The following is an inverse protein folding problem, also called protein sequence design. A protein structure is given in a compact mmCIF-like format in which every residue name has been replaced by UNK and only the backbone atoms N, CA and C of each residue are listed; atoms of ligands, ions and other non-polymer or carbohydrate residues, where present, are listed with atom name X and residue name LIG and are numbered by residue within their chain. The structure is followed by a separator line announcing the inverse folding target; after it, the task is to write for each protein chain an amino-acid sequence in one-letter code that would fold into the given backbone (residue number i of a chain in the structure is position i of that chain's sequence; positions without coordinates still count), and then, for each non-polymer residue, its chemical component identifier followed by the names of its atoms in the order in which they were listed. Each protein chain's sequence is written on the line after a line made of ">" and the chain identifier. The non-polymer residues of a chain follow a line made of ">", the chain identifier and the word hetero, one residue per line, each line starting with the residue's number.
data_IF_501800324007
#
_entry.id   IF_501800324007
#
_cell.length_a   1.000
_cell.length_b   1.000
_cell.length_c   1.000
_cell.angle_alpha   90.00
_cell.angle_beta   90.00
_cell.angle_gamma   90.00
#
_symmetry.space_group_name_H-M   'P 1'
#
loop_
_entity.id
_entity.type
_entity.pdbx_description
1 polymer ?
#
# COMPACT_ATOMS: atom_id res chain seq x y z
N UNK A 1 44.87 55.28 79.08
CA UNK A 1 45.71 55.27 77.80
C UNK A 1 45.30 53.76 77.22
N UNK A 2 45.20 53.54 76.11
CA UNK A 2 45.06 52.20 75.56
C UNK A 2 44.02 51.32 75.84
N UNK A 3 42.52 51.55 74.95
CA UNK A 3 41.90 50.57 74.64
C UNK A 3 42.19 49.40 73.62
N UNK A 4 42.03 47.99 74.15
CA UNK A 4 42.21 46.74 73.06
C UNK A 4 41.25 47.16 71.13
N UNK A 5 41.56 47.17 70.58
CA UNK A 5 40.97 46.73 69.24
C UNK A 5 40.62 45.31 69.19
N UNK A 6 39.74 44.78 69.17
CA UNK A 6 39.17 43.51 69.20
C UNK A 6 38.80 43.29 67.15
N UNK A 7 39.56 42.45 66.98
CA UNK A 7 39.04 42.47 65.55
C UNK A 7 38.12 41.63 65.07
N UNK A 8 37.02 41.56 65.12
CA UNK A 8 35.52 40.77 63.99
C UNK A 8 35.99 40.89 62.94
N UNK A 9 36.36 39.60 62.20
CA UNK A 9 36.38 38.90 60.78
C UNK A 9 34.86 38.74 60.57
N UNK A 10 34.29 39.51 59.89
CA UNK A 10 33.46 39.35 58.93
C UNK A 10 33.41 38.34 57.79
N UNK A 11 33.03 37.29 57.30
CA UNK A 11 32.62 35.97 56.85
C UNK A 11 31.99 36.87 55.72
N UNK A 12 31.88 36.96 54.56
CA UNK A 12 31.50 37.60 53.41
C UNK A 12 31.07 36.17 52.78
N UNK A 13 29.79 35.67 52.46
CA UNK A 13 29.52 34.34 51.76
C UNK A 13 28.80 35.11 50.72
N UNK A 14 29.50 34.77 49.33
CA UNK A 14 29.14 35.17 48.04
C UNK A 14 28.30 34.18 47.82
N UNK A 15 26.57 35.02 47.68
CA UNK A 15 25.89 34.09 46.54
C UNK A 15 25.84 34.33 45.47
N UNK A 16 26.04 33.51 44.48
CA UNK A 16 26.07 33.54 43.29
C UNK A 16 24.43 32.94 42.70
N UNK A 17 23.77 34.34 42.03
CA UNK A 17 22.75 33.85 40.95
C UNK A 17 23.15 33.37 39.81
N UNK A 18 22.49 31.81 39.91
CA UNK A 18 22.50 31.56 38.91
C UNK A 18 21.51 32.12 38.03
N UNK A 19 21.76 32.43 36.73
CA UNK A 19 20.84 33.23 35.64
C UNK A 19 20.05 31.94 34.86
N UNK A 20 19.42 31.51 35.16
CA UNK A 20 18.46 30.73 34.26
C UNK A 20 18.35 30.99 32.85
N UNK A 21 19.25 31.15 31.70
CA UNK A 21 18.62 31.94 30.23
C UNK A 21 17.55 30.58 30.01
N UNK A 22 16.94 31.19 29.65
CA UNK A 22 15.60 30.33 29.18
C UNK A 22 16.04 29.76 27.61
N UNK A 23 16.36 28.24 27.61
CA UNK A 23 16.59 27.29 26.36
C UNK A 23 16.05 28.07 25.54
N UNK A 24 16.46 27.71 23.90
CA UNK A 24 15.68 28.11 22.93
C UNK A 24 14.78 27.31 22.37
N UNK A 25 13.38 27.91 22.87
CA UNK A 25 12.51 27.14 22.23
C UNK A 25 12.51 26.94 20.98
N UNK A 26 12.29 25.26 20.70
CA UNK A 26 12.39 25.13 19.36
C UNK A 26 10.73 25.72 19.11
N UNK A 27 11.34 26.67 18.06
CA UNK A 27 9.30 26.74 17.69
C UNK A 27 9.33 26.01 17.07
N UNK A 28 7.80 25.78 17.39
CA UNK A 28 6.97 24.64 17.05
C UNK A 28 6.65 25.12 15.19
N UNK A 29 7.29 24.12 14.26
CA UNK A 29 7.38 24.48 13.02
C UNK A 29 6.00 25.49 12.49
N UNK A 30 5.99 26.86 11.80
CA UNK A 30 4.51 27.27 11.51
C UNK A 30 3.98 26.23 10.72
N UNK A 31 2.84 26.55 11.56
CA UNK A 31 1.83 25.32 10.69
C UNK A 31 1.24 25.85 9.61
N UNK A 32 2.20 25.50 8.68
CA UNK A 32 1.52 25.73 7.10
C UNK A 32 0.18 24.97 7.01
N UNK A 33 -0.25 25.76 6.04
CA UNK A 33 -1.98 25.38 5.78
C UNK A 33 -1.94 23.34 5.14
N UNK A 34 -1.12 22.74 5.50
CA UNK A 34 -0.78 21.79 4.65
C UNK A 34 -0.28 21.54 3.32
N UNK A 35 0.53 20.54 2.88
CA UNK A 35 0.29 20.59 1.51
C UNK A 35 -0.97 19.53 0.94
N UNK A 36 -1.31 19.43 -0.42
CA UNK A 36 -2.24 18.46 -1.08
C UNK A 36 -1.40 17.20 -1.79
N UNK A 37 -1.86 16.41 -1.93
CA UNK A 37 -1.84 15.10 -2.57
C UNK A 37 -3.61 15.14 -3.49
N UNK A 38 -3.42 15.21 -4.98
CA UNK A 38 -4.65 15.28 -5.53
C UNK A 38 -4.26 14.18 -6.84
N UNK A 39 -5.08 13.67 -7.55
CA UNK A 39 -4.91 12.45 -8.19
C UNK A 39 -6.33 11.78 -9.46
N UNK A 40 -5.96 11.06 -9.76
CA UNK A 40 -6.57 9.91 -10.89
C UNK A 40 -6.68 9.34 -10.51
N UNK A 41 -7.45 8.49 -10.57
CA UNK A 41 -7.46 6.40 -10.37
C UNK A 41 -7.88 5.44 -11.45
N UNK A 42 -7.40 5.19 -12.78
CA UNK A 42 -8.20 4.91 -13.96
C UNK A 42 -7.50 2.99 -14.02
N UNK A 43 -8.68 2.63 -14.72
CA UNK A 43 -8.29 1.02 -15.37
C UNK A 43 -7.20 0.82 -16.14
N UNK A 44 -6.72 -0.11 -16.14
CA UNK A 44 -5.37 0.06 -17.47
C UNK A 44 -5.47 0.40 -18.96
N UNK A 45 -7.18 0.65 -19.01
CA UNK A 45 -7.66 1.07 -20.53
C UNK A 45 -7.79 2.65 -19.97
N UNK A 46 -7.86 3.41 -19.39
CA UNK A 46 -7.60 4.66 -18.94
C UNK A 46 -9.73 5.06 -18.25
N UNK A 47 -10.42 3.76 -18.46
CA UNK A 47 -11.84 4.25 -17.50
C UNK A 47 -11.29 4.28 -16.07
N UNK A 48 -12.23 5.23 -15.64
CA UNK A 48 -12.08 6.06 -14.02
C UNK A 48 -12.44 4.86 -13.14
N UNK A 49 -12.09 4.78 -11.97
CA UNK A 49 -12.02 3.80 -11.02
C UNK A 49 -12.75 4.55 -9.88
N UNK A 50 -14.11 4.14 -9.19
CA UNK A 50 -14.68 4.87 -8.25
C UNK A 50 -14.54 4.13 -7.00
N UNK A 51 -14.73 4.90 -6.06
CA UNK A 51 -15.59 4.03 -4.97
C UNK A 51 -13.96 3.65 -4.15
N UNK A 52 -12.85 3.45 -4.73
CA UNK A 52 -11.80 2.94 -4.16
C UNK A 52 -10.90 3.54 -3.07
N UNK A 53 -10.89 3.10 -1.31
CA UNK A 53 -9.79 3.57 -0.90
C UNK A 53 -8.38 3.75 -0.72
N UNK A 54 -7.99 5.14 -0.73
CA UNK A 54 -6.89 5.70 -1.04
C UNK A 54 -6.13 5.74 0.35
N UNK A 55 -4.73 4.50 0.32
CA UNK A 55 -3.94 4.62 1.42
C UNK A 55 -2.71 5.16 1.20
N UNK A 56 -2.59 6.07 2.40
CA UNK A 56 -1.28 6.63 2.45
C UNK A 56 0.01 6.24 3.35
N UNK A 57 0.94 5.94 3.25
CA UNK A 57 2.05 5.92 4.52
C UNK A 57 3.43 7.29 4.26
N UNK A 58 3.28 7.90 5.45
CA UNK A 58 4.45 8.83 5.63
C UNK A 58 5.43 7.95 5.77
N UNK A 59 6.80 8.74 5.71
CA UNK A 59 8.08 8.66 6.37
C UNK A 59 8.25 8.75 7.43
N UNK A 60 7.35 9.48 8.38
CA UNK A 60 6.92 9.33 9.66
C UNK A 60 6.63 8.29 10.74
N UNK A 61 5.93 8.05 9.24
CA UNK A 61 5.08 6.51 10.53
C UNK A 61 3.82 6.91 11.03
N UNK A 62 3.46 8.29 11.04
CA UNK A 62 2.34 9.03 11.80
C UNK A 62 0.78 8.75 10.44
N UNK A 63 0.79 7.31 9.86
CA UNK A 63 -0.09 7.37 8.68
C UNK A 63 -1.71 7.12 9.81
N UNK A 64 -2.30 7.12 11.04
CA UNK A 64 -3.46 6.99 11.93
C UNK A 64 -3.68 8.33 11.88
N UNK A 65 -2.99 9.51 11.53
CA UNK A 65 -3.93 10.84 11.68
C UNK A 65 -4.05 11.43 10.14
N UNK A 66 -4.15 10.45 9.22
CA UNK A 66 -4.06 11.23 7.49
C UNK A 66 -5.83 10.88 7.48
N UNK A 67 -5.91 11.96 6.46
CA UNK A 67 -7.32 11.72 5.68
C UNK A 67 -7.65 10.55 4.98
N UNK A 68 -9.07 9.75 5.34
CA UNK A 68 -9.31 8.60 4.41
C UNK A 68 -10.40 9.18 3.70
N UNK A 69 -9.97 8.90 2.45
CA UNK A 69 -10.00 9.13 1.26
C UNK A 69 -10.66 8.07 -0.09
N UNK A 70 -12.04 8.33 -0.62
CA UNK A 70 -12.70 7.57 -1.72
C UNK A 70 -11.99 8.06 -2.67
N UNK A 71 -11.96 7.16 -3.92
CA UNK A 71 -11.99 7.80 -5.65
C UNK A 71 -13.28 8.25 -5.87
N UNK A 72 -13.88 9.23 -6.46
CA UNK A 72 -15.08 10.17 -6.61
C UNK A 72 -15.76 8.87 -8.15
N UNK A 73 -16.77 9.20 -8.59
CA UNK A 73 -17.33 9.12 -10.03
C UNK A 73 -16.40 8.99 -11.57
N UNK A 74 -15.49 9.84 -11.03
CA UNK A 74 -14.70 10.65 -12.28
C UNK A 74 -13.39 9.99 -12.09
N UNK A 75 -13.40 9.25 -11.01
CA UNK A 75 -12.04 8.04 -10.57
C UNK A 75 -10.95 9.48 -9.45
N UNK A 76 -11.22 10.55 -9.06
CA UNK A 76 -10.26 11.98 -8.63
C UNK A 76 -10.40 11.32 -7.24
N UNK A 77 -9.33 11.93 -6.78
CA UNK A 77 -9.31 11.79 -5.21
C UNK A 77 -8.22 13.08 -5.28
N UNK A 78 -8.49 13.50 -3.68
CA UNK A 78 -8.13 14.17 -2.91
C UNK A 78 -7.37 14.18 -1.66
N UNK A 79 -6.27 13.83 -0.87
CA UNK A 79 -5.62 14.12 0.31
C UNK A 79 -5.38 15.52 0.60
N UNK A 80 -6.41 16.49 1.32
CA UNK A 80 -5.64 17.61 2.13
C UNK A 80 -6.13 17.50 3.58
N UNK A 81 -5.69 18.44 4.64
CA UNK A 81 -4.38 18.71 4.66
C UNK A 81 -3.46 17.78 4.83
N UNK A 82 -2.28 17.56 4.60
CA UNK A 82 -0.92 17.02 4.61
C UNK A 82 -0.05 17.20 5.07
N UNK A 83 0.90 17.26 6.03
CA UNK A 83 1.79 17.73 6.15
C UNK A 83 3.02 18.05 5.54
N UNK A 84 3.98 18.72 5.39
CA UNK A 84 5.07 18.24 4.39
C UNK A 84 5.87 17.57 4.60
N UNK A 85 6.43 16.72 3.78
CA UNK A 85 6.91 15.34 3.84
C UNK A 85 6.92 14.35 3.05
N UNK A 86 7.38 13.09 3.42
CA UNK A 86 7.34 12.01 2.40
C UNK A 86 6.39 11.06 2.25
N UNK A 87 5.28 10.81 0.99
CA UNK A 87 4.30 10.03 0.76
C UNK A 87 4.21 8.95 0.37
N UNK A 88 3.87 7.28 0.32
CA UNK A 88 3.44 6.59 -0.25
C UNK A 88 2.05 6.47 -0.50
N UNK A 89 1.59 6.61 -1.87
CA UNK A 89 0.17 6.05 -2.13
C UNK A 89 -0.44 4.80 -2.48
N UNK A 90 -0.96 4.24 -1.65
CA UNK A 90 -1.85 2.97 -2.44
C UNK A 90 -3.63 3.01 -2.22
N UNK A 91 -3.90 2.26 -2.97
CA UNK A 91 -5.38 2.08 -3.26
C UNK A 91 -5.63 0.68 -2.73
N UNK A 92 -6.43 0.97 -1.67
CA UNK A 92 -7.14 -0.51 -1.11
C UNK A 92 -8.55 -1.13 -1.73
N UNK A 93 -8.46 -2.20 -2.21
CA UNK A 93 -9.58 -3.16 -2.53
C UNK A 93 -9.95 -4.52 -1.44
N UNK A 94 -10.97 -3.95 -1.06
CA UNK A 94 -11.56 -4.74 0.10
C UNK A 94 -12.26 -6.13 -0.25
N UNK A 95 -12.41 -6.76 -1.71
CA UNK A 95 -12.40 -7.38 -2.16
C UNK A 95 -11.76 -8.64 -2.03
N UNK A 96 -10.43 -8.34 -2.45
CA UNK A 96 -9.15 -9.08 -2.48
C UNK A 96 -8.21 -8.74 -1.17
N UNK A 97 -8.80 -8.15 -0.06
CA UNK A 97 -7.59 -7.80 1.31
C UNK A 97 -6.11 -7.10 0.10
N UNK A 98 -6.28 -6.53 -1.00
CA UNK A 98 -5.09 -6.19 -1.44
C UNK A 98 -4.56 -4.26 -1.73
N UNK A 99 -3.68 -4.14 -1.81
CA UNK A 99 -3.18 -2.82 -2.00
C UNK A 99 -2.33 -2.78 -3.10
N UNK A 100 -2.87 -1.64 -4.46
CA UNK A 100 -1.80 -1.65 -5.40
C UNK A 100 -1.38 0.13 -4.87
N UNK A 101 0.33 -0.32 -5.11
CA UNK A 101 0.91 1.29 -4.55
C UNK A 101 0.83 1.87 -5.93
N UNK A 102 1.61 2.97 -5.73
CA UNK A 102 2.30 4.34 -6.97
C UNK A 102 3.74 3.81 -7.57
N UNK A 103 3.82 4.00 -8.52
CA UNK A 103 3.16 3.31 -9.76
C UNK A 103 3.01 1.80 -10.23
N UNK A 104 2.08 1.29 -10.12
CA UNK A 104 2.06 0.07 -10.31
C UNK A 104 2.90 -0.92 -9.54
N UNK A 105 2.89 -1.16 -8.19
CA UNK A 105 3.31 -1.97 -7.23
C UNK A 105 2.47 -2.63 -6.51
N UNK A 106 3.10 -4.02 -6.57
CA UNK A 106 2.14 -4.85 -5.53
C UNK A 106 2.77 -4.54 -3.84
N UNK A 107 4.01 -4.13 -3.95
CA UNK A 107 4.81 -4.30 -2.57
C UNK A 107 5.16 -2.37 -2.60
N UNK A 108 4.39 -1.97 -1.11
CA UNK A 108 4.79 -0.93 -0.87
C UNK A 108 6.18 -0.05 -0.71
N UNK A 109 6.98 -1.24 -0.62
CA UNK A 109 8.55 -1.44 -0.18
C UNK A 109 9.23 -1.30 -1.81
N UNK A 110 8.32 -0.97 -2.84
CA UNK A 110 8.84 -0.77 -4.36
C UNK A 110 8.09 0.47 -4.60
N UNK A 111 7.23 0.98 -3.58
CA UNK A 111 6.32 2.41 -4.41
C UNK A 111 7.15 3.68 -3.86
N UNK A 112 6.74 4.97 -5.08
CA UNK A 112 7.39 5.56 -4.96
C UNK A 112 7.20 6.58 -3.90
N UNK A 113 8.25 7.32 -3.76
CA UNK A 113 7.93 8.34 -2.46
C UNK A 113 7.67 9.62 -3.31
N UNK A 114 6.46 10.13 -3.14
CA UNK A 114 6.41 11.45 -3.12
C UNK A 114 6.40 12.80 -2.37
N UNK A 115 6.85 14.02 -2.66
CA UNK A 115 7.36 14.77 -1.71
C UNK A 115 6.33 15.96 -1.42
N UNK A 116 5.41 15.96 -0.63
CA UNK A 116 4.65 17.35 -0.45
C UNK A 116 5.41 18.38 0.31
N UNK A 117 4.58 19.21 0.07
CA UNK A 117 5.20 20.87 0.04
C UNK A 117 4.23 21.59 0.40
N UNK A 118 4.45 22.47 1.64
CA UNK A 118 3.37 23.31 2.01
C UNK A 118 2.40 24.31 1.32
N UNK A 119 1.29 24.36 0.96
CA UNK A 119 0.86 24.90 0.35
C UNK A 119 0.70 24.60 -1.46
N UNK A 120 1.74 23.28 -1.48
CA UNK A 120 1.58 23.31 -2.72
C UNK A 120 0.69 21.77 -3.30
N UNK A 121 0.63 21.92 -3.80
CA UNK A 121 -0.62 20.23 -4.80
C UNK A 121 0.29 19.11 -5.19
N UNK A 122 0.59 18.17 -5.32
CA UNK A 122 1.57 17.40 -5.45
C UNK A 122 0.43 16.31 -6.85
N UNK A 123 0.35 16.22 -7.51
CA UNK A 123 -0.04 15.13 -8.60
C UNK A 123 0.41 14.16 -8.36
N UNK A 124 -0.31 12.88 -8.50
CA UNK A 124 0.00 11.24 -8.57
C UNK A 124 -1.35 10.53 -8.81
N UNK A 125 -1.20 10.76 -10.05
CA UNK A 125 -1.86 9.44 -10.96
C UNK A 125 -1.65 8.09 -10.79
N UNK A 126 -2.50 7.49 -11.00
CA UNK A 126 -2.56 6.13 -10.93
C UNK A 126 -3.28 5.10 -11.91
N UNK A 127 -2.91 3.95 -12.88
CA UNK A 127 -3.48 3.05 -13.38
C UNK A 127 -3.56 1.54 -13.05
N UNK A 128 -4.28 1.24 -12.99
CA UNK A 128 -4.55 -0.36 -12.08
C UNK A 128 -3.59 -1.06 -13.11
N UNK A 129 -2.87 -2.24 -12.61
CA UNK A 129 -2.50 -3.39 -13.05
C UNK A 129 -3.42 -3.67 -14.65
N UNK A 130 -2.81 -4.17 -15.40
CA UNK A 130 -3.53 -4.26 -16.90
C UNK A 130 -4.56 -5.84 -16.24
N UNK A 131 -5.00 -6.51 -17.01
CA UNK A 131 -5.93 -7.96 -16.46
C UNK A 131 -5.82 -8.45 -17.73
N UNK A 132 -5.82 -10.17 -17.41
CA UNK A 132 -5.63 -11.07 -18.41
C UNK A 132 -6.76 -11.93 -18.11
N UNK A 133 -6.75 -13.26 -18.45
CA UNK A 133 -7.53 -14.43 -18.10
C UNK A 133 -6.75 -15.82 -18.72
N UNK A 134 -7.13 -16.71 -17.42
CA UNK A 134 -6.57 -17.94 -17.58
C UNK A 134 -8.12 -19.28 -18.45
N UNK A 135 -7.41 -19.52 -19.52
CA UNK A 135 -8.22 -20.85 -19.44
C UNK A 135 -7.83 -22.39 -19.55
N UNK A 136 -8.59 -23.09 -18.08
CA UNK A 136 -8.31 -23.84 -17.56
C UNK A 136 -8.52 -25.08 -17.52
N UNK A 137 -8.24 -26.24 -18.28
CA UNK A 137 -8.21 -27.90 -18.27
C UNK A 137 -7.59 -29.04 -17.03
N UNK A 138 -7.84 -29.65 -16.02
CA UNK A 138 -7.83 -30.78 -16.02
C UNK A 138 -7.62 -31.75 -16.36
N UNK A 139 -6.51 -32.54 -15.97
CA UNK A 139 -6.53 -33.77 -16.69
C UNK A 139 -5.74 -35.07 -15.16
N UNK A 140 -5.96 -35.79 -15.58
CA UNK A 140 -6.01 -37.00 -13.97
C UNK A 140 -4.33 -37.14 -14.48
N UNK A 141 -3.58 -38.37 -13.42
CA UNK A 141 -2.43 -38.73 -13.59
C UNK A 141 -1.92 -39.79 -15.07
N UNK A 142 -3.33 -40.50 -15.59
CA UNK A 142 -3.15 -41.11 -16.29
C UNK A 142 -3.62 -40.38 -18.05
N UNK A 143 -3.56 -39.21 -17.78
CA UNK A 143 -4.44 -38.74 -18.59
C UNK A 143 -5.55 -38.26 -19.04
N UNK A 144 -6.59 -38.84 -18.52
CA UNK A 144 -7.85 -38.71 -18.11
C UNK A 144 -8.33 -37.39 -18.08
N UNK A 145 -9.43 -36.90 -18.92
CA UNK A 145 -10.01 -35.59 -18.62
C UNK A 145 -11.30 -35.29 -17.12
N UNK A 146 -10.44 -34.27 -16.41
CA UNK A 146 -11.69 -34.05 -15.04
C UNK A 146 -12.71 -33.21 -15.71
N UNK A 147 -14.02 -33.32 -15.66
CA UNK A 147 -14.43 -32.23 -15.77
C UNK A 147 -15.08 -31.49 -15.15
N UNK A 148 -15.45 -31.82 -13.13
CA UNK A 148 -15.35 -31.50 -12.46
C UNK A 148 -14.50 -30.75 -11.51
N UNK A 149 -14.06 -29.69 -11.23
CA UNK A 149 -13.08 -29.21 -10.97
C UNK A 149 -12.52 -27.72 -9.83
N UNK A 150 -12.04 -27.17 -8.80
CA UNK A 150 -12.11 -25.98 -8.71
C UNK A 150 -10.62 -25.28 -8.84
N UNK A 151 -10.12 -24.61 -9.02
CA UNK A 151 -8.84 -23.39 -8.97
C UNK A 151 -8.67 -22.40 -8.21
N UNK A 152 -8.26 -22.29 -7.63
CA UNK A 152 -7.56 -21.31 -6.49
C UNK A 152 -6.40 -20.81 -7.57
N UNK A 153 -6.55 -19.63 -8.05
CA UNK A 153 -5.74 -18.67 -8.77
C UNK A 153 -4.69 -17.80 -7.71
N UNK A 154 -3.57 -17.39 -7.19
CA UNK A 154 -2.65 -17.37 -6.28
C UNK A 154 -1.54 -16.51 -6.54
N UNK A 155 -2.10 -15.38 -7.24
CA UNK A 155 -0.68 -14.45 -6.90
C UNK A 155 -0.20 -13.75 -6.22
N UNK A 156 0.70 -12.59 -6.54
CA UNK A 156 1.43 -12.11 -5.33
C UNK A 156 0.22 -10.91 -4.65
N UNK A 157 -0.52 -10.56 -5.60
CA UNK A 157 -2.07 -9.34 -4.91
C UNK A 157 -3.56 -9.90 -4.95
N UNK A 158 -3.21 -11.17 -5.70
CA UNK A 158 -4.77 -11.03 -6.13
C UNK A 158 -5.17 -12.43 -5.92
N UNK A 159 -5.85 -13.26 -4.86
CA UNK A 159 -6.59 -14.64 -4.91
C UNK A 159 -7.91 -14.29 -6.20
N UNK A 160 -7.88 -15.40 -6.83
CA UNK A 160 -9.01 -15.87 -7.85
C UNK A 160 -9.65 -17.20 -7.81
N UNK A 161 -10.93 -17.46 -7.05
CA UNK A 161 -11.13 -18.77 -6.95
C UNK A 161 -12.43 -19.04 -8.16
N UNK A 162 -12.31 -19.91 -8.72
CA UNK A 162 -13.77 -20.77 -9.54
C UNK A 162 -13.75 -22.03 -9.82
N UNK A 163 -15.19 -22.49 -10.28
CA UNK A 163 -15.13 -23.97 -10.43
C UNK A 163 -15.94 -24.42 -11.74
N UNK A 164 -15.75 -25.39 -12.21
CA UNK A 164 -16.51 -25.58 -13.19
C UNK A 164 -17.21 -27.96 -13.15
N UNK A 165 -18.18 -28.03 -13.75
CA UNK A 165 -18.57 -29.24 -14.26
C UNK A 165 -18.28 -29.50 -15.81
N UNK A 166 -17.76 -28.41 -16.37
CA UNK A 166 -18.13 -28.49 -18.04
C UNK A 166 -16.80 -29.17 -18.48
N UNK A 167 -15.48 -29.36 -17.47
CA UNK A 167 -14.63 -29.66 -17.68
C UNK A 167 -13.37 -28.16 -18.17
N UNK A 168 -13.90 -26.90 -18.78
CA UNK A 168 -13.71 -25.94 -18.65
C UNK A 168 -13.41 -24.76 -17.89
N UNK A 169 -12.57 -24.23 -17.27
CA UNK A 169 -12.49 -23.31 -16.16
C UNK A 169 -12.03 -21.76 -16.81
N UNK A 170 -12.76 -20.70 -16.94
CA UNK A 170 -12.11 -19.43 -17.07
C UNK A 170 -12.34 -18.34 -16.13
N UNK A 171 -10.99 -17.93 -15.91
CA UNK A 171 -10.79 -17.15 -14.71
C UNK A 171 -10.16 -15.59 -15.81
N UNK A 172 -11.35 -15.08 -15.49
CA UNK A 172 -10.73 -12.99 -16.25
C UNK A 172 -10.57 -12.20 -15.28
N UNK A 173 -10.45 -11.21 -15.97
CA UNK A 173 -10.11 -10.22 -15.28
C UNK A 173 -8.65 -10.23 -13.91
N UNK A 174 -7.89 -11.13 -13.98
CA UNK A 174 -6.63 -11.29 -13.23
C UNK A 174 -5.70 -10.39 -13.61
N UNK A 175 -4.98 -10.18 -12.80
CA UNK A 175 -3.89 -8.80 -12.55
C UNK A 175 -2.77 -9.34 -13.71
N UNK A 176 -1.89 -8.70 -14.50
CA UNK A 176 -1.05 -9.47 -15.11
C UNK A 176 0.39 -9.96 -13.68
N UNK A 177 0.74 -11.24 -14.24
CA UNK A 177 1.63 -11.04 -13.21
C UNK A 177 1.93 -13.27 -13.35
N UNK A 178 2.41 -13.86 -12.30
CA UNK A 178 2.90 -15.15 -12.57
C UNK A 178 1.83 -15.42 -10.82
N UNK A 179 1.20 -16.67 -11.17
CA UNK A 179 0.20 -16.91 -10.42
C UNK A 179 0.61 -18.80 -9.96
N UNK A 180 0.30 -19.15 -9.02
CA UNK A 180 0.65 -20.77 -8.86
C UNK A 180 -1.28 -20.66 -8.64
N UNK A 181 -1.55 -21.96 -8.97
CA UNK A 181 -2.70 -22.80 -9.12
C UNK A 181 -2.93 -23.86 -8.17
N UNK A 182 -3.91 -23.34 -7.09
CA UNK A 182 -4.48 -24.52 -6.39
C UNK A 182 -5.30 -25.18 -6.78
N UNK A 183 -5.77 -26.76 -7.41
CA UNK A 183 -7.06 -27.57 -7.88
C UNK A 183 -7.31 -28.12 -7.27
N UNK A 184 -8.28 -28.10 -7.04
CA UNK A 184 -9.29 -29.28 -6.42
C UNK A 184 -10.34 -29.75 -6.98
N UNK A 185 -10.58 -31.49 -7.21
CA UNK A 185 -11.57 -32.33 -7.97
C UNK A 185 -11.81 -33.87 -6.82
N UNK A 186 -12.88 -34.12 -6.64
CA UNK A 186 -13.16 -35.60 -6.50
C UNK A 186 -12.64 -35.95 -4.59
N UNK A 187 -12.41 -34.18 -3.99
CA UNK A 187 -11.83 -34.56 -2.87
C UNK A 187 -10.60 -34.70 -2.53
N UNK A 188 -9.69 -34.69 -4.47
CA UNK A 188 -8.25 -34.96 -4.10
C UNK A 188 -7.92 -33.34 -4.58
N UNK A 189 -6.98 -32.76 -3.93
CA UNK A 189 -6.13 -31.24 -4.08
C UNK A 189 -4.32 -31.96 -4.48
N UNK A 190 -4.56 -30.69 -5.61
CA UNK A 190 -3.16 -30.65 -6.41
C UNK A 190 -2.75 -29.21 -6.59
N UNK A 191 -1.19 -28.95 -6.02
CA UNK A 191 -0.71 -27.47 -6.81
C UNK A 191 -0.19 -27.25 -8.09
N UNK A 192 -0.36 -26.85 -8.80
CA UNK A 192 0.75 -26.40 -10.05
C UNK A 192 2.40 -26.52 -9.60
N UNK A 193 3.09 -27.13 -10.31
CA UNK A 193 4.31 -27.05 -10.16
C UNK A 193 5.56 -26.15 -10.45
N UNK A 194 4.65 -25.12 -11.57
CA UNK A 194 5.02 -24.16 -12.31
C UNK A 194 4.02 -23.07 -12.17
N UNK A 195 4.69 -21.37 -11.86
CA UNK A 195 4.05 -20.77 -12.19
C UNK A 195 3.27 -20.60 -13.81
N UNK A 196 1.90 -19.89 -13.68
CA UNK A 196 1.22 -19.41 -14.96
C UNK A 196 1.16 -18.32 -14.97
N UNK A 197 1.79 -17.60 -16.54
CA UNK A 197 1.86 -16.49 -16.52
C UNK A 197 0.57 -15.93 -17.30
N UNK A 198 -0.07 -14.78 -16.43
CA UNK A 198 -0.89 -14.07 -16.93
C UNK A 198 -0.52 -13.05 -17.48
N UNK A 199 -0.94 -12.29 -19.14
CA UNK A 199 -0.79 -11.71 -20.27
C UNK A 199 -1.89 -10.73 -19.92
N UNK A 200 -1.25 -9.33 -20.40
CA UNK A 200 -2.34 -8.52 -20.96
C UNK A 200 -3.15 -8.78 -21.86
N UNK A 201 -4.72 -9.11 -21.87
CA UNK A 201 -5.70 -8.97 -22.41
C UNK A 201 -5.36 -9.72 -23.44
N UNK A 202 -5.13 -11.15 -23.06
CA UNK A 202 -5.10 -12.14 -23.27
C UNK A 202 -5.57 -13.57 -22.52
N UNK A 203 -6.71 -14.33 -22.82
CA UNK A 203 -6.93 -15.65 -22.15
C UNK A 203 -5.69 -16.56 -22.63
N UNK A 204 -4.72 -17.20 -21.44
CA UNK A 204 -3.65 -18.38 -21.49
C UNK A 204 -4.45 -19.51 -21.33
N UNK A 205 -4.21 -20.32 -22.25
CA UNK A 205 -4.36 -21.76 -22.28
C UNK A 205 -3.94 -22.68 -21.14
N UNK A 206 -4.43 -23.37 -20.34
CA UNK A 206 -3.73 -23.94 -19.04
C UNK A 206 -4.51 -25.73 -19.05
N UNK A 207 -3.00 -26.04 -19.33
CA UNK A 207 -3.58 -27.39 -18.57
C UNK A 207 -3.03 -28.39 -17.36
N UNK A 208 -3.42 -27.65 -16.48
CA UNK A 208 -3.20 -28.62 -14.89
C UNK A 208 -3.41 -30.11 -14.73
N UNK A 209 -2.69 -30.93 -13.70
CA UNK A 209 -2.85 -32.13 -13.89
C UNK A 209 -2.35 -31.94 -12.51
N UNK A 210 -4.21 -33.42 -12.00
CA UNK A 210 -3.86 -33.93 -10.51
C UNK A 210 -3.15 -35.17 -10.70
N UNK A 211 -2.24 -34.92 -9.00
CA UNK A 211 -1.63 -36.34 -9.12
C UNK A 211 -1.99 -36.63 -7.76
#
# INVERSE_FOLDING_TARGET
>A
MFRLRSLAASLAVLVSAVVLAPAPGHAAPAAGSGGTIAGTLTTAKGAPVAGIRVQVKSSTGADDQLPLVRTDEAGHYELAPLPAGQYRIGFYFPETLSTQWVPRKARESQATWFTVRDGETTIVDEALFPTGGLRITLRAADGASIPGFCVDAIGELYLKAGCTAEGVLVLSDLPVGTYALSVAADGNQGVSRTFTRVVEDVVTPVEARLR
#
